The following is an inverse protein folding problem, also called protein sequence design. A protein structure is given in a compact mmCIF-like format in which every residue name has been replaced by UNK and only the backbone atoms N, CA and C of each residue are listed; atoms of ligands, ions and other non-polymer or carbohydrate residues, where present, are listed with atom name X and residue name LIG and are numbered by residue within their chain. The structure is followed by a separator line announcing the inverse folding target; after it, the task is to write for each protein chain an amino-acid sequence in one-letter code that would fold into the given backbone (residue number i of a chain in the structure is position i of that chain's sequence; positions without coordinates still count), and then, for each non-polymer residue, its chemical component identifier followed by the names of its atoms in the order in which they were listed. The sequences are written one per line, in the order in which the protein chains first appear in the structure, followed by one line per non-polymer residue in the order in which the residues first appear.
data_IF_423566690019
#
_entry.id   IF_423566690019
#
_cell.length_a   1.000
_cell.length_b   1.000
_cell.length_c   1.000
_cell.angle_alpha   90.00
_cell.angle_beta   90.00
_cell.angle_gamma   90.00
#
_symmetry.space_group_name_H-M   'P 1'
#
loop_
_entity.id
_entity.type
_entity.pdbx_description
1 polymer ?
#
# COMPACT_ATOMS: atom_id res chain seq x y z
N UNK A 1 15.74 -3.87 -1.46
CA UNK A 1 15.25 -2.71 -0.91
C UNK A 1 15.82 -1.78 -0.54
N UNK A 2 15.92 -0.76 -1.39
CA UNK A 2 16.89 0.94 -1.33
C UNK A 2 16.85 1.03 -0.18
N UNK A 3 17.74 1.48 0.48
CA UNK A 3 17.73 2.48 2.16
C UNK A 3 16.95 3.15 2.24
N UNK A 4 16.46 4.16 1.44
CA UNK A 4 15.71 5.50 1.67
C UNK A 4 14.20 4.42 1.79
N UNK A 5 13.88 3.30 1.03
CA UNK A 5 12.33 2.93 1.41
C UNK A 5 12.42 2.17 2.48
N UNK A 6 13.51 1.03 3.47
CA UNK A 6 13.58 0.59 4.33
C UNK A 6 13.51 1.56 5.82
N UNK A 7 13.93 3.23 5.36
CA UNK A 7 14.00 4.29 6.25
C UNK A 7 12.02 4.81 6.56
N UNK A 8 11.92 5.12 5.24
CA UNK A 8 9.98 5.23 4.82
C UNK A 8 9.40 4.37 5.13
N UNK A 9 9.51 2.92 5.70
CA UNK A 9 9.27 2.07 5.99
C UNK A 9 9.02 1.84 7.68
N UNK A 10 9.84 2.11 8.34
CA UNK A 10 10.57 2.19 9.54
C UNK A 10 9.53 3.37 10.36
N UNK A 11 9.10 4.27 9.20
CA UNK A 11 7.84 5.47 9.71
C UNK A 11 8.49 6.35 11.15
N UNK A 12 7.93 7.43 11.96
CA UNK A 12 8.78 8.18 12.38
C UNK A 12 9.34 7.88 13.79
N UNK A 13 8.51 6.96 14.41
CA UNK A 13 9.06 6.37 15.29
C UNK A 13 10.02 5.39 15.82
N UNK A 14 10.83 5.17 14.03
CA UNK A 14 12.02 4.70 14.01
C UNK A 14 11.58 3.14 14.17
N UNK A 15 11.25 2.60 15.01
CA UNK A 15 10.89 1.24 15.48
C UNK A 15 9.67 0.31 14.72
N UNK A 16 9.70 -0.59 13.96
CA UNK A 16 8.88 -1.63 13.38
C UNK A 16 8.88 -2.62 14.18
N UNK A 17 7.64 -3.08 14.90
CA UNK A 17 7.80 -4.14 15.48
C UNK A 17 7.48 -5.03 14.48
N UNK A 18 6.35 -4.72 13.24
CA UNK A 18 5.89 -5.73 12.03
C UNK A 18 5.52 -4.71 11.10
N UNK A 19 6.03 -6.12 10.14
CA UNK A 19 5.54 -4.99 8.67
C UNK A 19 4.12 -5.44 8.35
N UNK A 20 3.71 -5.36 7.60
CA UNK A 20 2.45 -5.99 6.69
C UNK A 20 2.76 -6.25 5.29
N UNK A 21 2.38 -7.32 5.00
CA UNK A 21 2.66 -7.59 3.48
C UNK A 21 1.44 -8.17 2.81
N UNK A 22 1.34 -7.63 1.71
CA UNK A 22 0.12 -7.94 0.60
C UNK A 22 0.32 -8.48 -0.49
N UNK A 23 0.56 -9.64 -1.23
CA UNK A 23 0.84 -9.68 -2.69
C UNK A 23 0.08 -9.91 -3.81
N UNK A 24 0.03 -8.90 -5.27
CA UNK A 24 -0.29 -9.96 -6.02
C UNK A 24 -0.05 -10.71 -7.36
N UNK A 25 0.05 -11.88 -7.89
CA UNK A 25 1.05 -11.59 -8.94
C UNK A 25 2.44 -11.62 -8.60
N UNK A 26 3.27 -10.49 -9.25
CA UNK A 26 4.35 -10.39 -9.26
C UNK A 26 4.62 -9.13 -8.36
N UNK A 27 3.91 -8.31 -7.65
CA UNK A 27 3.49 -7.59 -7.08
C UNK A 27 3.63 -7.26 -5.54
N UNK A 28 4.10 -6.82 -4.78
CA UNK A 28 4.54 -7.24 -3.78
C UNK A 28 3.89 -5.83 -2.57
N UNK A 29 3.56 -5.39 -1.85
CA UNK A 29 3.17 -3.96 -0.96
C UNK A 29 3.54 -4.13 0.21
N UNK A 30 4.83 -3.19 0.94
CA UNK A 30 4.58 -3.14 2.18
C UNK A 30 4.21 -2.12 2.96
N UNK A 31 3.76 -2.48 4.48
CA UNK A 31 3.53 -1.12 5.33
C UNK A 31 4.27 -1.24 6.66
N UNK A 32 4.15 -0.31 7.45
CA UNK A 32 3.93 0.01 8.61
C UNK A 32 3.03 -0.33 9.43
N UNK A 33 2.18 -1.48 10.13
CA UNK A 33 1.09 -1.30 10.31
C UNK A 33 0.91 -0.28 11.95
N UNK A 34 1.52 -0.06 12.25
CA UNK A 34 1.05 1.02 13.07
C UNK A 34 1.41 2.81 12.65
N UNK A 35 2.27 2.65 11.49
CA UNK A 35 2.53 4.23 10.66
C UNK A 35 2.26 3.88 9.19
N UNK A 36 0.94 3.38 8.80
CA UNK A 36 0.65 3.10 7.22
C UNK A 36 1.17 4.71 6.43
N UNK A 37 1.36 5.34 7.03
CA UNK A 37 1.09 6.88 6.01
C UNK A 37 2.33 6.90 4.82
N UNK A 38 3.17 5.86 4.42
CA UNK A 38 3.78 5.55 3.48
C UNK A 38 3.77 3.61 2.99
N UNK A 39 3.68 3.49 2.01
CA UNK A 39 3.29 2.35 1.36
C UNK A 39 4.83 1.98 0.37
N UNK A 40 5.44 0.72 0.74
CA UNK A 40 6.57 0.11 -0.23
C UNK A 40 6.12 -0.92 -0.95
N UNK A 41 6.08 -0.02 -2.65
CA UNK A 41 6.24 -1.29 -3.58
C UNK A 41 7.26 -1.92 -3.79
N UNK A 42 6.93 -3.11 -4.42
CA UNK A 42 8.08 -4.37 -4.97
C UNK A 42 7.48 -4.99 -6.36
N UNK A 43 7.80 -4.46 -7.24
CA UNK A 43 7.51 -5.22 -8.63
C UNK A 43 8.60 -6.50 -8.81
N UNK A 44 8.34 -7.25 -8.68
CA UNK A 44 9.56 -8.79 -9.25
C UNK A 44 9.39 -8.96 -10.87
N UNK A 45 11.09 -8.49 -11.43
CA UNK A 45 10.99 -8.22 -12.58
C UNK A 45 12.13 -8.80 -13.15
N UNK A 46 12.08 -10.20 -13.66
CA UNK A 46 13.63 -11.50 -13.41
C UNK A 46 13.98 -12.01 -12.28
N UNK A 47 15.69 -11.18 -12.50
CA UNK A 47 15.83 -11.67 -11.25
C UNK A 47 16.22 -10.83 -10.15
N UNK A 48 15.40 -9.62 -10.10
CA UNK A 48 15.60 -8.16 -9.69
C UNK A 48 14.15 -8.05 -9.03
N UNK A 49 13.90 -6.57 -8.18
CA UNK A 49 12.82 -6.04 -8.00
C UNK A 49 12.99 -4.83 -8.16
N UNK A 50 12.04 -4.19 -8.68
CA UNK A 50 11.80 -2.95 -9.21
C UNK A 50 11.02 -2.34 -7.93
N UNK A 51 11.81 -0.90 -7.06
CA UNK A 51 10.90 -0.87 -5.82
C UNK A 51 10.32 0.61 -5.87
N UNK A 52 9.24 0.58 -5.68
CA UNK A 52 8.39 2.21 -5.16
C UNK A 52 8.24 2.65 -3.67
N UNK A 53 7.61 4.00 -3.67
CA UNK A 53 6.61 4.64 -2.68
C UNK A 53 5.46 5.05 -2.93
N UNK A 54 4.59 4.73 -2.43
CA UNK A 54 3.30 5.67 -2.34
C UNK A 54 2.48 6.08 -1.42
N UNK A 55 2.30 7.51 -0.99
CA UNK A 55 1.86 7.79 -0.02
C UNK A 55 0.72 7.36 0.37
N UNK A 56 -0.27 6.96 1.45
CA UNK A 56 -1.20 6.67 1.59
C UNK A 56 -2.63 7.88 2.10
N UNK A 57 -3.25 8.17 1.53
CA UNK A 57 -3.75 9.71 1.68
C UNK A 57 -5.57 9.45 2.65
N UNK A 58 -5.74 7.69 2.55
CA UNK A 58 -6.40 7.41 3.78
C UNK A 58 -6.12 7.42 5.17
N UNK A 59 -4.64 7.81 5.34
CA UNK A 59 -4.30 7.64 6.59
C UNK A 59 -3.94 9.17 7.07
N UNK A 60 -4.79 9.70 7.89
CA UNK A 60 -4.75 10.92 8.63
C UNK A 60 -5.07 10.73 10.05
N UNK A 61 -4.59 12.15 10.91
CA UNK A 61 -4.71 12.13 12.35
C UNK A 61 -6.22 11.31 13.18
N UNK A 62 -7.50 11.50 12.52
CA UNK A 62 -8.69 10.25 12.81
C UNK A 62 -8.20 9.21 12.36
N UNK A 63 -7.71 8.73 11.75
CA UNK A 63 -8.12 7.65 11.08
C UNK A 63 -6.31 6.57 11.94
N UNK A 64 -5.33 7.49 12.20
CA UNK A 64 -3.75 6.88 12.65
C UNK A 64 -4.42 5.62 13.73
N UNK A 65 -5.62 5.24 14.76
CA UNK A 65 -5.62 4.80 15.54
C UNK A 65 -6.81 3.36 15.09
N UNK A 66 -7.44 3.70 13.92
CA UNK A 66 -8.04 2.66 13.55
C UNK A 66 -7.42 1.31 12.54
N UNK A 67 -7.73 0.36 12.44
CA UNK A 67 -7.45 -0.65 12.29
C UNK A 67 -7.31 -0.81 10.41
N UNK A 68 -5.93 -0.23 9.80
CA UNK A 68 -6.30 -0.33 8.51
C UNK A 68 -5.98 -1.91 7.93
N UNK A 69 -6.54 -2.03 6.37
CA UNK A 69 -6.42 -3.48 5.63
C UNK A 69 -6.23 -3.03 4.76
N UNK A 70 -4.52 -3.45 4.02
CA UNK A 70 -4.66 -3.35 2.81
C UNK A 70 -4.54 -4.70 2.09
N UNK A 71 -4.51 -4.62 0.83
CA UNK A 71 -4.80 -5.50 -0.28
C UNK A 71 -4.58 -5.50 -1.46
N UNK A 72 -3.92 -6.83 -2.18
CA UNK A 72 -3.43 -6.49 -3.25
C UNK A 72 -4.54 -7.15 -4.40
N UNK A 73 -4.75 -6.87 -5.38
CA UNK A 73 -5.66 -7.21 -6.69
C UNK A 73 -5.50 -6.82 -7.86
N UNK A 74 -5.60 -7.57 -8.88
CA UNK A 74 -5.15 -7.71 -10.25
C UNK A 74 -6.29 -7.26 -10.64
N UNK A 75 -6.51 -6.08 -11.45
CA UNK A 75 -8.14 -5.40 -11.77
C UNK A 75 -8.15 -4.61 -13.41
N UNK A 76 -8.90 -5.60 -13.94
CA UNK A 76 -8.49 -4.58 -15.21
C UNK A 76 -9.21 -3.62 -15.73
N UNK A 77 -8.67 -2.67 -16.66
CA UNK A 77 -9.46 -1.34 -16.85
C UNK A 77 -11.49 -1.94 -16.97
N UNK A 78 -11.46 -2.96 -17.68
CA UNK A 78 -12.92 -3.41 -17.67
C UNK A 78 -13.72 -3.25 -16.39
N UNK A 79 -13.11 -3.64 -15.55
CA UNK A 79 -13.21 -4.04 -13.77
C UNK A 79 -13.36 -2.99 -12.98
N UNK A 80 -12.45 -2.13 -13.76
CA UNK A 80 -12.56 -0.43 -12.91
C UNK A 80 -13.48 0.31 -13.43
N UNK A 81 -14.06 -0.08 -14.75
CA UNK A 81 -15.03 0.88 -15.93
C UNK A 81 -16.41 0.50 -14.46
N UNK A 82 -16.45 -0.90 -14.51
CA UNK A 82 -17.92 -1.25 -14.01
C UNK A 82 -18.01 -0.87 -12.25
N UNK A 83 -16.57 -1.21 -11.69
CA UNK A 83 -16.42 -0.19 -10.42
C UNK A 83 -16.89 0.90 -9.90
N UNK A 84 -16.47 1.86 -11.19
CA UNK A 84 -16.79 3.43 -11.19
C UNK A 84 -18.45 3.87 -11.60
N UNK A 85 -18.92 2.95 -12.53
CA UNK A 85 -20.61 3.14 -12.67
C UNK A 85 -21.15 2.54 -11.72
N UNK A 86 -20.75 1.79 -10.69
CA UNK A 86 -21.73 0.91 -9.58
C UNK A 86 -21.49 1.82 -8.63
N UNK A 87 -19.97 2.53 -8.48
CA UNK A 87 -19.64 3.62 -7.55
C UNK A 87 -20.33 4.91 -7.30
N UNK A 88 -20.38 5.63 -8.57
CA UNK A 88 -21.24 7.07 -9.34
C UNK A 88 -22.59 7.01 -8.15
N UNK A 89 -23.47 6.16 -7.98
CA UNK A 89 -24.37 5.43 -7.07
C UNK A 89 -24.11 5.79 -5.78
N UNK A 90 -23.04 5.98 -4.87
CA UNK A 90 -23.06 5.97 -3.56
C UNK A 90 -21.79 7.19 -2.88
N UNK A 91 -21.48 7.71 -4.22
CA UNK A 91 -21.13 9.60 -3.58
C UNK A 91 -21.98 10.32 -4.10
N UNK A 92 -23.13 10.47 -2.75
CA UNK A 92 -23.81 11.43 -2.94
C UNK A 92 -23.98 11.72 -0.86
#
# INVERSE_FOLDING_TARGET
MPAEMAEKLKGESGCVTSIGMSCMGNSVCLHNRAEPAEMILCELEGVGCRWGSVHNDVVNDGSRMQRLVVTCSNVGLPDLHKAVQVGALRIV
#
